data_IF_018284176425
#
_entry.id   IF_018284176425
#
_cell.length_a   1.000
_cell.length_b   1.000
_cell.length_c   1.000
_cell.angle_alpha   90.00
_cell.angle_beta   90.00
_cell.angle_gamma   90.00
#
_symmetry.space_group_name_H-M   'P 1'
#
loop_
_entity.id
_entity.type
_entity.pdbx_description
1 polymer ?
#
# COMPACT_ATOMS: atom_id res chain seq x y z
N UNK A 1 17.24 2.76 7.76
CA UNK A 1 16.18 1.94 8.13
C UNK A 1 14.97 2.42 6.70
N UNK A 2 13.98 1.23 6.37
CA UNK A 2 13.47 1.36 5.27
C UNK A 2 11.98 0.99 5.94
N UNK A 3 11.04 1.71 5.46
CA UNK A 3 9.37 1.92 6.01
C UNK A 3 8.64 0.17 5.32
N UNK A 4 8.13 -0.18 5.83
CA UNK A 4 7.92 -1.46 5.21
C UNK A 4 6.13 -0.79 5.48
N UNK A 5 5.66 -1.84 4.18
CA UNK A 5 3.90 -1.63 3.96
C UNK A 5 3.77 -3.33 4.03
N UNK A 6 2.62 -3.48 4.53
CA UNK A 6 2.22 -5.21 4.25
C UNK A 6 1.16 -4.27 3.33
N UNK A 7 1.02 -5.44 2.56
CA UNK A 7 0.04 -5.75 1.14
C UNK A 7 -0.60 -6.90 1.50
N UNK A 8 -2.36 -7.20 2.11
CA UNK A 8 -2.92 -8.32 2.15
C UNK A 8 -3.37 -8.65 0.92
N UNK A 9 -3.67 -7.94 0.12
CA UNK A 9 -3.82 -8.82 -1.74
C UNK A 9 -2.54 -9.33 -2.26
N UNK A 10 -1.19 -9.27 -1.75
CA UNK A 10 -0.41 -10.17 -2.59
C UNK A 10 0.27 -10.93 -1.28
N UNK A 11 -0.19 -11.12 0.08
CA UNK A 11 0.48 -11.39 1.03
C UNK A 11 2.20 -11.24 1.48
N UNK A 12 2.73 -9.48 0.98
CA UNK A 12 3.74 -9.38 1.23
C UNK A 12 4.04 -8.13 1.58
N UNK A 13 5.17 -7.86 2.44
CA UNK A 13 5.71 -6.85 2.75
C UNK A 13 6.47 -6.27 1.67
N UNK A 14 6.23 -5.07 1.43
CA UNK A 14 6.80 -4.42 0.29
C UNK A 14 7.46 -2.86 1.04
N UNK A 15 8.29 -2.13 0.48
CA UNK A 15 8.63 -1.21 0.89
C UNK A 15 8.05 0.05 0.59
N UNK A 16 7.82 1.27 1.10
CA UNK A 16 7.49 2.62 0.98
C UNK A 16 7.00 2.80 -0.10
N UNK A 17 8.41 2.73 -1.06
CA UNK A 17 8.90 3.54 -2.62
C UNK A 17 8.53 2.50 -3.41
N UNK A 18 8.48 0.86 -2.96
CA UNK A 18 7.55 0.01 -4.11
C UNK A 18 5.99 0.50 -4.10
N UNK A 19 4.95 0.49 -2.86
CA UNK A 19 3.81 0.91 -3.04
C UNK A 19 3.81 1.85 -3.34
N UNK A 20 4.72 3.34 -3.07
CA UNK A 20 4.42 5.14 -4.04
C UNK A 20 4.36 4.47 -5.23
N UNK A 21 4.93 3.68 -5.57
CA UNK A 21 5.68 3.25 -6.99
C UNK A 21 4.62 2.91 -8.16
N UNK A 22 3.71 2.21 -7.12
CA UNK A 22 2.54 0.95 -7.84
C UNK A 22 1.43 1.56 -7.98
N UNK A 23 1.16 2.51 -6.40
CA UNK A 23 0.08 3.71 -6.79
C UNK A 23 0.24 4.50 -8.16
N UNK A 24 1.73 5.45 -7.90
CA UNK A 24 1.49 6.26 -9.07
C UNK A 24 1.09 5.59 -9.92
N UNK A 25 1.68 4.26 -10.63
CA UNK A 25 1.07 3.47 -12.02
C UNK A 25 -0.38 3.52 -12.11
N UNK A 26 -0.74 2.77 -10.82
CA UNK A 26 -2.73 2.88 -11.23
C UNK A 26 -3.17 4.52 -11.44
N UNK A 27 -2.67 5.59 -10.74
CA UNK A 27 -2.72 6.90 -11.13
C UNK A 27 -2.73 7.22 -12.51
N UNK A 28 -1.76 6.79 -13.61
CA UNK A 28 -1.19 7.30 -14.56
C UNK A 28 -2.39 6.39 -15.78
N UNK A 29 -3.08 5.17 -15.17
CA UNK A 29 -3.76 4.61 -16.14
C UNK A 29 -5.39 4.83 -16.02
N UNK A 30 -6.18 4.30 -16.87
CA UNK A 30 -7.83 4.76 -16.61
C UNK A 30 -8.22 3.70 -15.35
N UNK A 31 -9.27 4.21 -14.88
CA UNK A 31 -9.75 4.20 -13.94
C UNK A 31 -9.86 2.80 -13.67
N UNK A 32 -10.81 2.75 -14.74
CA UNK A 32 -11.58 1.10 -15.37
C UNK A 32 -10.57 0.09 -15.28
N UNK A 33 -9.12 0.37 -15.48
CA UNK A 33 -8.44 -0.60 -15.86
C UNK A 33 -8.47 -1.89 -14.64
N UNK A 34 -8.21 -2.79 -14.79
CA UNK A 34 -8.50 -3.79 -13.87
C UNK A 34 -6.96 -4.21 -13.84
N UNK A 35 -6.63 -4.44 -12.53
CA UNK A 35 -5.63 -5.19 -11.89
C UNK A 35 -5.64 -6.35 -11.04
N UNK A 36 -5.07 -7.13 -11.14
CA UNK A 36 -4.78 -8.60 -10.78
C UNK A 36 -5.32 -8.82 -9.34
N UNK A 37 -5.17 -7.81 -8.62
CA UNK A 37 -4.79 -7.89 -6.91
C UNK A 37 -5.61 -6.73 -7.00
N UNK A 38 -6.52 -6.44 -5.74
CA UNK A 38 -6.52 -5.13 -4.81
C UNK A 38 -5.08 -4.99 -3.48
N UNK A 39 -5.25 -4.04 -2.90
CA UNK A 39 -4.49 -3.49 -1.98
C UNK A 39 -5.02 -4.07 -0.55
N UNK A 40 -6.25 -4.65 -0.68
CA UNK A 40 -6.99 -5.49 0.94
C UNK A 40 -7.32 -6.76 1.20
N UNK A 41 -7.36 -7.44 0.01
CA UNK A 41 -7.62 -8.90 -0.79
C UNK A 41 -7.19 -9.34 -2.18
N UNK A 42 -7.06 -10.69 -2.59
CA UNK A 42 -6.56 -11.22 -3.56
C UNK A 42 -6.92 -11.19 -4.71
N UNK A 43 -8.58 -9.91 -5.14
CA UNK A 43 -9.21 -9.85 -5.34
C UNK A 43 -9.27 -9.09 -6.84
N UNK A 44 -9.74 -9.17 -7.95
CA UNK A 44 -9.34 -8.37 -8.85
C UNK A 44 -10.18 -6.95 -8.58
N UNK A 45 -9.07 -5.88 -8.97
CA UNK A 45 -10.29 -4.60 -8.53
C UNK A 45 -9.82 -3.64 -9.54
N UNK A 46 -10.65 -3.04 -9.82
CA UNK A 46 -10.33 -1.54 -10.57
C UNK A 46 -9.33 -0.56 -10.46
N UNK A 47 -8.74 0.83 -11.41
CA UNK A 47 -8.01 1.46 -11.02
C UNK A 47 -8.48 2.43 -9.72
N UNK A 48 -10.02 2.75 -10.13
CA UNK A 48 -10.53 3.44 -9.30
C UNK A 48 -11.12 2.83 -7.40
N UNK A 49 -11.20 1.62 -7.58
CA UNK A 49 -11.01 0.34 -6.17
C UNK A 49 -9.59 1.00 -5.64
N UNK A 50 -8.56 0.47 -6.27
CA UNK A 50 -7.41 0.43 -5.34
C UNK A 50 -6.72 1.99 -5.12
N UNK A 51 -7.48 3.34 -5.78
CA UNK A 51 -7.60 4.61 -5.17
C UNK A 51 -8.11 4.61 -4.30
N UNK A 52 -9.19 4.18 -3.90
CA UNK A 52 -10.21 4.58 -2.79
C UNK A 52 -9.92 3.78 -1.64
N UNK A 53 -9.04 2.71 -1.53
CA UNK A 53 -8.67 1.52 -0.54
C UNK A 53 -7.34 2.22 -0.27
N UNK A 54 -6.55 3.12 -0.93
CA UNK A 54 -5.07 3.88 -0.98
C UNK A 54 -5.69 5.18 -0.12
N UNK A 55 -6.83 5.75 -0.63
CA UNK A 55 -6.98 7.31 0.31
C UNK A 55 -7.61 5.96 1.89
N UNK A 56 -8.31 5.33 2.19
CA UNK A 56 -8.64 5.00 3.33
C UNK A 56 -7.48 4.85 4.04
N UNK A 57 -6.37 4.20 3.18
CA UNK A 57 -5.43 3.93 4.35
C UNK A 57 -4.35 5.20 5.01
N UNK A 58 -4.99 6.26 3.80
CA UNK A 58 -4.28 7.42 4.04
C UNK A 58 -5.16 7.98 5.66
N UNK A 59 -6.64 8.34 5.46
CA UNK A 59 -6.98 8.66 6.35
C UNK A 59 -7.20 7.98 8.06
N UNK A 60 -7.26 6.56 7.58
CA UNK A 60 -6.83 5.77 8.65
C UNK A 60 -5.73 5.70 9.27
N UNK A 61 -4.41 6.17 9.18
CA UNK A 61 -3.17 6.91 9.61
C UNK A 61 -3.07 7.94 9.68
N UNK A 62 -4.25 9.17 9.97
CA UNK A 62 -3.81 10.22 10.12
C UNK A 62 -4.80 9.89 11.57
N UNK A 63 -6.31 9.71 11.61
CA UNK A 63 -6.87 9.11 12.91
C UNK A 63 -6.45 8.40 13.63
N UNK A 64 -5.34 7.15 13.48
CA UNK A 64 -4.15 6.97 14.46
C UNK A 64 -3.44 7.48 15.28
N UNK A 65 -3.16 9.00 14.79
CA UNK A 65 -2.44 9.63 15.28
C UNK A 65 -0.97 9.45 15.49
N UNK A 66 -0.44 8.66 14.62
CA UNK A 66 1.01 7.91 15.11
C UNK A 66 1.99 9.38 14.52
N UNK A 67 3.51 9.64 15.20
CA UNK A 67 4.06 10.44 14.87
C UNK A 67 4.64 9.08 13.64
N UNK A 68 5.01 10.94 12.60
CA UNK A 68 5.50 10.28 11.25
C UNK A 68 6.84 9.50 11.46
N UNK A 69 7.17 9.68 12.53
CA UNK A 69 8.94 9.44 12.20
C UNK A 69 8.59 8.29 13.28
N UNK A 70 7.34 7.56 13.51
CA UNK A 70 6.99 6.25 14.14
C UNK A 70 6.29 5.34 13.26
N UNK A 71 6.32 5.27 12.19
CA UNK A 71 4.84 4.89 11.54
C UNK A 71 5.73 3.60 10.42
N UNK A 72 5.34 2.56 9.99
CA UNK A 72 6.21 1.44 9.90
C UNK A 72 6.94 1.12 9.80
N UNK A 73 7.89 1.90 10.78
CA UNK A 73 9.38 0.85 10.90
C UNK A 73 9.94 -0.21 11.27
N UNK A 74 9.29 -1.13 10.67
CA UNK A 74 10.18 -2.57 10.63
C UNK A 74 11.36 -2.15 10.55
N UNK A 75 12.33 -2.83 11.29
CA UNK A 75 13.64 -3.73 11.06
C UNK A 75 13.54 -4.82 10.71
N UNK A 76 14.25 -4.85 9.36
CA UNK A 76 14.12 -6.01 8.35
C UNK A 76 14.57 -7.26 9.29
N UNK A 77 14.17 -8.36 9.54
CA UNK A 77 14.48 -9.55 10.34
C UNK A 77 15.75 -9.12 9.66
N UNK A 78 16.97 -9.74 10.40
CA UNK A 78 18.79 -10.04 10.21
C UNK A 78 18.12 -11.75 10.11
N UNK A 79 18.46 -11.80 8.52
CA UNK A 79 18.73 -13.35 8.21
C UNK A 79 19.99 -13.73 8.32
N UNK A 80 19.77 -14.50 9.25
CA UNK A 80 20.73 -15.20 9.82
C UNK A 80 21.17 -16.41 9.10
#
# INVERSE_FOLDING_TARGET
>A
MKRMIYIPGIDRWVTLGQYVKAIKKVKSMPLDTIWPHSLEDWTSARGSDILREFMKGIMDRINQGIPYSQRGIHTAPVTA
#
